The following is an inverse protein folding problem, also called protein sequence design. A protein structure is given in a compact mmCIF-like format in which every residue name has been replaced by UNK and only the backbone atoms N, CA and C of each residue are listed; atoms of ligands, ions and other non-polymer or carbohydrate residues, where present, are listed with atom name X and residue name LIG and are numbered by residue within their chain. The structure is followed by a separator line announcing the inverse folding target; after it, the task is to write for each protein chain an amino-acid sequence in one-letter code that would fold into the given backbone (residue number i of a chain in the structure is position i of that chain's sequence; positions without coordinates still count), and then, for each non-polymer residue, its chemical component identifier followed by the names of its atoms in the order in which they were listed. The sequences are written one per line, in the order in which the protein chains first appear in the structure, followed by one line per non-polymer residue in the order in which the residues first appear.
data_IF_236416824242
#
_entry.id   IF_236416824242
#
_cell.length_a   1.000
_cell.length_b   1.000
_cell.length_c   1.000
_cell.angle_alpha   90.00
_cell.angle_beta   90.00
_cell.angle_gamma   90.00
#
_symmetry.space_group_name_H-M   'P 1'
#
loop_
_entity.id
_entity.type
_entity.pdbx_description
1 polymer ?
#
# COMPACT_ATOMS: atom_id res chain seq x y z
N UNK A 1 12.56 5.37 -32.17
CA UNK A 1 12.39 4.02 -31.45
C UNK A 1 12.80 4.48 -30.11
N UNK A 2 11.98 4.33 -29.54
CA UNK A 2 12.23 5.14 -27.89
C UNK A 2 13.37 3.92 -27.63
N UNK A 3 14.57 4.91 -27.18
CA UNK A 3 15.65 4.12 -26.67
C UNK A 3 15.85 3.27 -25.51
N UNK A 4 14.40 3.68 -24.48
CA UNK A 4 14.94 2.36 -23.47
C UNK A 4 13.17 2.04 -23.43
N UNK A 5 12.65 1.49 -24.38
CA UNK A 5 11.40 0.74 -24.68
C UNK A 5 12.06 -0.96 -24.01
N UNK A 6 12.99 -1.14 -24.30
CA UNK A 6 13.33 -2.90 -23.34
C UNK A 6 14.01 -2.39 -22.42
N UNK A 7 14.21 -1.78 -21.97
CA UNK A 7 14.27 -1.38 -20.30
C UNK A 7 13.18 -0.76 -19.75
N UNK A 8 12.26 -0.28 -20.00
CA UNK A 8 11.02 0.14 -19.80
C UNK A 8 9.93 -1.35 -19.43
N UNK A 9 9.77 -1.92 -20.77
CA UNK A 9 9.47 -3.36 -20.27
C UNK A 9 9.98 -4.07 -19.40
N UNK A 10 11.67 -4.24 -19.26
CA UNK A 10 12.17 -5.01 -18.36
C UNK A 10 11.81 -5.20 -16.85
N UNK A 11 11.58 -3.69 -16.47
CA UNK A 11 11.35 -2.82 -15.15
C UNK A 11 10.15 -3.22 -15.07
N UNK A 12 9.27 -2.79 -16.10
CA UNK A 12 7.40 -3.00 -15.66
C UNK A 12 7.18 -4.79 -15.32
N UNK A 13 7.61 -5.71 -16.50
CA UNK A 13 7.92 -7.04 -16.14
C UNK A 13 8.33 -7.26 -14.43
N UNK A 14 9.37 -6.77 -13.81
CA UNK A 14 9.92 -7.44 -12.49
C UNK A 14 8.61 -7.28 -11.23
N UNK A 15 8.77 -8.24 -10.30
CA UNK A 15 7.79 -7.96 -9.03
C UNK A 15 8.56 -7.14 -8.18
N UNK A 16 8.10 -6.50 -7.78
CA UNK A 16 8.11 -5.22 -6.22
C UNK A 16 8.26 -6.44 -4.66
N UNK A 17 9.16 -5.94 -4.20
CA UNK A 17 9.59 -5.92 -2.79
C UNK A 17 9.44 -4.92 -1.90
N UNK A 18 8.05 -4.61 -1.12
CA UNK A 18 7.97 -3.34 -0.54
C UNK A 18 8.64 -3.95 0.69
N UNK A 19 9.90 -3.41 0.56
CA UNK A 19 10.57 -3.54 2.12
C UNK A 19 10.36 -2.30 2.88
N UNK A 20 9.60 -1.40 2.88
CA UNK A 20 9.28 -0.49 4.10
C UNK A 20 7.98 -0.05 3.42
N UNK A 21 6.19 -0.25 4.58
CA UNK A 21 5.44 0.29 3.88
C UNK A 21 4.47 0.49 5.50
N UNK A 22 3.81 1.35 5.57
CA UNK A 22 2.98 1.73 6.51
C UNK A 22 1.39 1.85 6.60
N UNK A 23 0.54 1.99 7.49
CA UNK A 23 -1.09 1.58 7.18
C UNK A 23 -1.49 2.70 5.96
N UNK A 24 -2.28 2.70 5.49
CA UNK A 24 -3.44 4.11 4.38
C UNK A 24 -3.87 4.86 5.21
N UNK A 25 -3.89 6.14 5.18
CA UNK A 25 -4.48 7.11 5.79
C UNK A 25 -5.22 8.17 4.39
N UNK A 26 -5.64 8.97 5.15
CA UNK A 26 -6.64 10.14 4.34
C UNK A 26 -5.85 11.35 4.06
N UNK A 27 -5.73 11.75 2.98
CA UNK A 27 -5.30 13.02 2.82
C UNK A 27 -5.79 14.23 2.23
N UNK A 28 -5.30 15.31 2.32
CA UNK A 28 -6.48 16.85 1.98
C UNK A 28 -6.35 17.21 0.42
N UNK A 29 -5.35 16.40 0.09
CA UNK A 29 -5.90 16.43 -1.92
C UNK A 29 -5.32 17.82 -2.77
N UNK A 30 -4.60 18.75 -1.95
CA UNK A 30 -4.02 19.70 -3.06
C UNK A 30 -2.38 20.03 -3.77
N UNK A 31 -1.90 18.66 -3.00
CA UNK A 31 -0.21 17.88 -3.83
C UNK A 31 -0.01 17.69 -4.90
N UNK A 32 0.74 17.72 -5.44
CA UNK A 32 1.41 17.05 -6.75
C UNK A 32 1.15 15.84 -6.92
N UNK A 33 1.27 14.92 -5.66
CA UNK A 33 1.39 13.60 -5.64
C UNK A 33 0.03 13.30 -5.41
N UNK A 34 -0.89 13.98 -4.82
CA UNK A 34 -2.45 13.71 -4.93
C UNK A 34 -2.61 13.58 -6.27
N UNK A 35 -2.68 14.71 -7.09
CA UNK A 35 -3.51 14.71 -8.31
C UNK A 35 -2.95 13.91 -9.21
N UNK A 36 -1.73 13.47 -9.25
CA UNK A 36 -0.96 12.24 -10.29
C UNK A 36 -1.84 10.76 -9.46
N UNK A 37 -1.62 10.66 -8.25
CA UNK A 37 -2.36 9.59 -7.50
C UNK A 37 -3.70 9.40 -7.72
N UNK A 38 -4.80 10.33 -7.77
CA UNK A 38 -6.07 10.42 -8.39
C UNK A 38 -6.19 9.97 -9.76
N UNK A 39 -5.63 10.55 -10.34
CA UNK A 39 -5.78 10.16 -11.98
C UNK A 39 -5.06 8.55 -12.08
N UNK A 40 -4.05 7.69 -12.01
CA UNK A 40 -3.60 6.74 -11.71
C UNK A 40 -4.36 6.04 -11.11
N UNK A 41 -4.78 5.71 -9.71
CA UNK A 41 -6.17 5.37 -9.36
C UNK A 41 -7.55 5.27 -10.02
N UNK A 42 -7.73 6.13 -10.28
CA UNK A 42 -9.42 6.65 -11.23
C UNK A 42 -8.68 5.48 -12.48
N UNK A 43 -7.90 5.56 -13.04
CA UNK A 43 -7.60 4.29 -14.64
C UNK A 43 -7.54 3.54 -13.68
N UNK A 44 -6.75 2.76 -12.49
CA UNK A 44 -6.96 1.29 -12.48
C UNK A 44 -8.19 1.35 -11.74
N UNK A 45 -9.00 1.64 -11.41
CA UNK A 45 -10.32 1.58 -10.90
C UNK A 45 -11.34 1.54 -12.44
N UNK A 46 -10.91 2.16 -13.37
CA UNK A 46 -11.71 2.23 -14.28
C UNK A 46 -12.77 3.23 -13.97
N UNK A 47 -12.95 4.14 -13.06
CA UNK A 47 -13.81 5.00 -12.44
C UNK A 47 -13.53 6.89 -12.87
N UNK A 48 -14.50 7.75 -12.62
CA UNK A 48 -14.19 8.93 -12.89
C UNK A 48 -13.09 9.74 -12.74
N UNK A 49 -12.37 10.28 -13.15
CA UNK A 49 -10.93 11.27 -12.66
C UNK A 49 -12.05 12.35 -11.52
N UNK A 50 -12.21 11.62 -10.59
CA UNK A 50 -13.10 12.61 -9.58
C UNK A 50 -12.56 12.06 -8.20
N UNK A 51 -12.55 12.82 -7.08
CA UNK A 51 -12.40 12.03 -5.92
C UNK A 51 -13.76 11.62 -5.49
N UNK A 52 -15.02 12.06 -5.94
CA UNK A 52 -16.27 11.49 -5.61
C UNK A 52 -16.28 9.96 -6.68
N UNK A 53 -15.67 9.89 -7.81
CA UNK A 53 -15.50 8.46 -8.84
C UNK A 53 -15.15 7.51 -7.53
N UNK A 54 -13.35 8.12 -7.30
CA UNK A 54 -12.80 7.00 -6.21
C UNK A 54 -13.60 6.88 -5.11
N UNK A 55 -13.94 7.45 -4.28
CA UNK A 55 -14.67 6.74 -2.80
C UNK A 55 -16.28 6.51 -3.29
N UNK A 56 -17.08 6.79 -4.51
CA UNK A 56 -17.80 5.87 -4.94
C UNK A 56 -17.70 4.02 -5.26
N UNK A 57 -16.44 4.32 -6.17
CA UNK A 57 -15.95 2.81 -6.28
C UNK A 57 -15.26 2.41 -5.21
N UNK A 58 -14.63 2.77 -4.26
CA UNK A 58 -14.54 2.30 -2.89
C UNK A 58 -15.32 1.54 -2.04
N UNK A 59 -16.26 2.67 -1.95
CA UNK A 59 -17.80 1.31 -0.91
C UNK A 59 -18.26 0.65 -1.49
N UNK A 60 -18.38 0.89 -3.01
CA UNK A 60 -19.23 -0.19 -3.48
C UNK A 60 -18.37 -2.09 -3.65
N UNK A 61 -16.91 -1.81 -4.01
CA UNK A 61 -15.56 -2.56 -4.43
C UNK A 61 -14.96 -3.42 -2.91
N UNK A 62 -15.58 -2.63 -1.87
CA UNK A 62 -14.50 -2.71 -0.79
C UNK A 62 -13.24 -3.02 -0.35
N UNK A 63 -12.84 -3.15 0.90
CA UNK A 63 -11.72 -2.99 0.59
C UNK A 63 -10.50 -4.04 0.25
N UNK A 64 -11.21 -5.40 0.75
CA UNK A 64 -9.95 -6.75 0.26
C UNK A 64 -10.19 -6.48 -1.05
N UNK A 65 -10.98 -6.46 -1.75
CA UNK A 65 -11.13 -6.69 -3.64
C UNK A 65 -10.06 -5.33 -4.02
N UNK A 66 -10.44 -4.06 -3.43
CA UNK A 66 -9.45 -3.04 -3.62
C UNK A 66 -7.91 -3.47 -3.74
N UNK A 67 -7.98 -3.87 -1.98
CA UNK A 67 -6.17 -4.47 -2.08
C UNK A 67 -6.03 -5.45 -2.97
N UNK A 68 -6.73 -6.35 -3.38
CA UNK A 68 -6.18 -7.19 -4.16
C UNK A 68 -5.68 -6.98 -5.87
N UNK A 69 -6.63 -5.92 -5.73
CA UNK A 69 -6.48 -5.23 -7.66
C UNK A 69 -5.35 -4.29 -7.19
N UNK A 70 -5.21 -3.03 -6.51
CA UNK A 70 -3.77 -2.24 -6.37
C UNK A 70 -2.79 -3.58 -6.30
N UNK A 71 -2.72 -4.49 -5.05
CA UNK A 71 -1.47 -4.68 -5.07
C UNK A 71 -1.08 -5.86 -6.20
N UNK A 72 -1.64 -6.12 -7.12
CA UNK A 72 -1.75 -7.20 -8.31
C UNK A 72 -0.97 -6.09 -9.40
N UNK A 73 -1.86 -4.69 -9.73
CA UNK A 73 -1.50 -3.97 -10.45
C UNK A 73 0.10 -3.16 -10.15
N UNK A 74 0.76 -3.35 -9.16
CA UNK A 74 1.93 -2.97 -8.11
C UNK A 74 2.58 -4.15 -8.60
N UNK A 75 2.27 -5.77 -8.94
CA UNK A 75 3.46 -6.61 -9.00
C UNK A 75 3.91 -6.69 -7.56
N UNK A 76 3.52 -6.54 -6.63
CA UNK A 76 3.84 -7.09 -4.85
C UNK A 76 4.12 -8.35 -4.50
N UNK A 77 4.87 -8.84 -4.57
CA UNK A 77 5.24 -10.05 -4.68
C UNK A 77 5.49 -10.44 -2.77
N UNK A 78 5.73 -9.45 -1.85
CA UNK A 78 6.43 -9.68 -0.93
C UNK A 78 5.87 -8.11 0.31
N UNK A 79 5.53 -8.25 0.98
CA UNK A 79 5.48 -7.12 2.29
C UNK A 79 6.04 -7.05 3.63
N UNK A 80 6.78 -6.23 3.79
CA UNK A 80 7.53 -6.42 5.08
C UNK A 80 6.28 -5.16 5.84
N UNK A 81 5.91 -5.43 6.63
CA UNK A 81 4.86 -4.88 7.59
C UNK A 81 5.88 -4.12 9.34
N UNK A 82 5.48 -2.97 9.28
CA UNK A 82 5.78 -2.63 10.82
C UNK A 82 4.83 -2.16 11.36
N UNK A 83 4.34 -2.76 12.27
CA UNK A 83 3.18 -2.73 13.23
C UNK A 83 3.56 -2.19 14.83
N UNK A 84 4.76 -1.72 14.90
CA UNK A 84 5.00 -0.54 16.15
C UNK A 84 4.61 0.43 16.18
N UNK A 85 3.64 0.79 15.24
CA UNK A 85 2.95 2.17 15.50
C UNK A 85 1.12 1.89 15.26
N UNK A 86 0.56 1.84 16.55
CA UNK A 86 -0.81 1.97 16.73
C UNK A 86 -1.44 2.94 15.48
N UNK A 87 -2.50 2.55 15.39
CA UNK A 87 -3.36 3.27 14.13
C UNK A 87 -4.99 2.56 14.41
N UNK A 88 -6.08 3.24 13.75
CA UNK A 88 -7.53 2.61 14.18
C UNK A 88 -7.45 1.94 13.24
N UNK A 89 -8.26 0.88 13.03
CA UNK A 89 -8.62 -0.10 12.40
C UNK A 89 -7.30 -0.98 11.57
N UNK A 90 -6.61 -1.36 12.16
CA UNK A 90 -5.17 -1.76 11.57
C UNK A 90 -5.49 -3.47 11.42
N UNK A 91 -5.30 -4.10 10.49
CA UNK A 91 -5.93 -5.15 10.29
C UNK A 91 -4.63 -6.40 10.80
N UNK A 92 -4.44 -7.08 11.03
CA UNK A 92 -3.67 -8.37 11.60
C UNK A 92 -2.84 -8.74 10.39
N UNK A 93 -1.16 -8.93 10.90
CA UNK A 93 -0.54 -9.94 9.79
C UNK A 93 -1.29 -10.83 8.50
N UNK A 94 -1.95 -11.75 9.17
CA UNK A 94 -2.30 -12.47 8.46
C UNK A 94 -3.61 -12.23 7.51
N UNK A 95 -4.50 -11.04 7.67
CA UNK A 95 -5.32 -10.75 6.89
C UNK A 95 -4.52 -10.12 5.54
N UNK A 96 -3.04 -9.62 5.66
CA UNK A 96 -2.46 -9.31 4.45
C UNK A 96 -1.95 -10.17 3.40
N UNK A 97 -1.77 -11.51 4.09
CA UNK A 97 -1.34 -12.84 3.36
C UNK A 97 -2.53 -13.17 1.78
N UNK A 98 -3.32 -12.19 2.21
CA UNK A 98 -4.90 -12.01 0.77
C UNK A 98 -3.89 -11.48 -0.07
N UNK A 99 -2.86 -10.63 -0.55
CA UNK A 99 -2.31 -10.06 -0.89
C UNK A 99 -1.25 -10.20 -1.64
N UNK A 100 -0.10 -10.65 -0.62
CA UNK A 100 1.37 -11.56 -1.49
C UNK A 100 1.77 -12.53 -0.93
N UNK A 101 2.20 -13.51 -1.85
CA UNK A 101 2.60 -14.49 -1.00
C UNK A 101 3.45 -14.58 -0.07
N UNK A 102 3.89 -13.57 0.18
CA UNK A 102 5.39 -13.29 1.53
C UNK A 102 4.75 -12.39 2.26
N UNK A 103 4.41 -12.36 3.88
CA UNK A 103 4.53 -10.86 3.96
C UNK A 103 5.13 -11.73 5.54
N UNK A 104 6.46 -9.92 5.93
CA UNK A 104 6.90 -10.94 7.03
C UNK A 104 6.99 -9.36 7.77
N UNK A 105 7.24 -9.67 9.29
CA UNK A 105 7.02 -8.68 9.92
C UNK A 105 8.23 -7.83 10.60
N UNK A 106 8.47 -6.47 10.47
CA UNK A 106 9.51 -5.67 10.92
C UNK A 106 9.56 -4.66 12.45
N UNK A 107 10.16 -5.53 13.00
CA UNK A 107 10.33 -5.24 14.64
C UNK A 107 10.72 -3.59 14.80
N UNK A 108 10.05 -2.72 15.38
CA UNK A 108 10.31 -1.57 15.84
C UNK A 108 10.93 -1.52 17.06
N UNK A 109 12.14 -1.38 16.82
CA UNK A 109 13.30 -1.31 18.62
C UNK A 109 12.83 -0.25 19.26
N UNK A 110 12.11 0.75 18.98
CA UNK A 110 12.31 1.89 19.49
C UNK A 110 10.96 1.34 20.52
N UNK A 111 9.46 0.79 19.70
CA UNK A 111 8.86 0.61 20.61
C UNK A 111 8.49 -0.87 21.54
N UNK A 112 9.77 -1.57 21.09
CA UNK A 112 10.02 -2.58 21.90
C UNK A 112 10.97 -1.95 23.26
N UNK A 113 11.74 -1.24 23.04
CA UNK A 113 12.82 -0.51 24.01
C UNK A 113 12.07 0.53 24.87
N UNK A 114 10.94 1.07 24.80
CA UNK A 114 9.67 1.67 25.40
C UNK A 114 9.33 0.66 26.32
N UNK A 115 8.60 -0.02 25.88
CA UNK A 115 7.84 -1.44 26.48
C UNK A 115 8.94 -1.52 28.01
N UNK A 116 9.73 -2.19 27.62
CA UNK A 116 11.00 -3.01 28.15
C UNK A 116 11.42 -1.66 29.67
N UNK A 117 11.13 -0.65 29.36
CA UNK A 117 11.15 0.58 30.33
C UNK A 117 10.34 0.99 31.08
N UNK A 118 9.17 0.66 30.69
CA UNK A 118 8.08 0.79 31.83
C UNK A 118 7.84 -0.46 32.03
N UNK A 119 8.37 -1.22 32.37
CA UNK A 119 8.43 -2.89 32.68
C UNK A 119 9.23 -2.42 33.95
N UNK A 120 10.40 -1.94 34.12
CA UNK A 120 11.74 -1.57 34.61
C UNK A 120 10.95 -0.84 35.95
N UNK A 121 10.27 0.78 35.37
CA UNK A 121 9.56 1.40 36.39
C UNK A 121 8.55 0.93 37.41
#
# INVERSE_FOLDING_TARGET
MDKYAELREAVEAVELVDAHAHNLIHSDGTCFTFQRGLRDIAELYGSEVSLRGIQEYRKCSGLQSISSLCFKAAKIAAILIDDGIEFDKMHEIEWHRSFAPVVGRILRIERLAEKILDEVR
#
